data_IF_875587532693
#
_entry.id   IF_875587532693
#
_cell.length_a   1.000
_cell.length_b   1.000
_cell.length_c   1.000
_cell.angle_alpha   90.00
_cell.angle_beta   90.00
_cell.angle_gamma   90.00
#
_symmetry.space_group_name_H-M   'P 1'
#
loop_
_entity.id
_entity.type
_entity.pdbx_description
1 polymer ?
#
# COMPACT_ATOMS: atom_id res chain seq x y z
N UNK A 1 0.77 -13.30 10.97
CA UNK A 1 1.12 -12.59 10.08
C UNK A 1 0.79 -13.10 9.19
N UNK A 2 0.22 -12.39 7.95
CA UNK A 2 -0.22 -13.41 6.71
C UNK A 2 1.26 -13.73 5.90
N UNK A 3 1.08 -14.34 4.54
CA UNK A 3 2.62 -14.75 3.65
C UNK A 3 2.66 -13.23 2.96
N UNK A 4 1.37 -12.85 2.78
CA UNK A 4 2.03 -11.69 1.42
C UNK A 4 2.67 -10.22 1.96
N UNK A 5 2.12 -10.09 3.41
CA UNK A 5 3.12 -9.42 4.19
C UNK A 5 4.21 -9.71 4.88
N UNK A 6 4.84 -10.77 5.10
CA UNK A 6 5.88 -11.52 5.43
C UNK A 6 6.60 -11.14 4.03
N UNK A 7 6.57 -11.69 2.64
CA UNK A 7 7.24 -11.24 2.02
C UNK A 7 6.83 -9.56 1.12
N UNK A 8 6.50 -8.88 1.67
CA UNK A 8 6.14 -7.24 1.12
C UNK A 8 7.37 -7.00 2.26
N UNK A 9 7.65 -7.24 3.75
CA UNK A 9 8.37 -6.67 4.73
C UNK A 9 9.73 -6.93 4.14
N UNK A 10 9.93 -8.27 4.09
CA UNK A 10 11.50 -8.90 3.57
C UNK A 10 11.58 -8.34 1.71
N UNK A 11 10.91 -7.94 1.01
CA UNK A 11 11.52 -6.71 0.21
C UNK A 11 11.61 -5.92 0.19
N UNK A 12 10.84 -5.21 1.09
CA UNK A 12 11.37 -3.45 1.50
C UNK A 12 12.45 -3.69 2.67
N UNK A 13 12.66 -4.94 3.18
CA UNK A 13 13.92 -4.62 3.95
C UNK A 13 15.08 -4.63 2.99
N UNK A 14 15.01 -5.77 1.62
CA UNK A 14 15.91 -6.03 0.72
C UNK A 14 16.55 -4.25 0.22
N UNK A 15 15.49 -3.88 -0.12
CA UNK A 15 15.42 -2.75 -1.24
C UNK A 15 16.29 -1.41 -0.05
N UNK A 16 15.66 -1.47 1.51
CA UNK A 16 16.37 -0.71 2.29
C UNK A 16 17.75 -0.74 2.52
N UNK A 17 18.20 -1.91 2.64
CA UNK A 17 19.84 -2.53 2.76
C UNK A 17 20.38 -1.87 1.31
N UNK A 18 19.96 -2.28 0.45
CA UNK A 18 20.79 -1.99 -1.03
C UNK A 18 21.06 -0.69 -0.76
N UNK A 19 19.51 0.51 -0.66
CA UNK A 19 20.15 1.58 -0.66
C UNK A 19 20.95 2.32 0.23
N UNK A 20 20.70 1.56 1.37
CA UNK A 20 22.52 1.90 2.45
C UNK A 20 23.14 1.47 2.31
N UNK A 21 23.64 0.23 1.72
CA UNK A 21 25.02 0.34 0.98
C UNK A 21 25.09 1.10 0.42
N UNK A 22 24.11 1.58 -0.74
CA UNK A 22 24.87 2.67 -1.56
C UNK A 22 25.16 4.22 -0.95
N UNK A 23 24.66 4.22 0.11
CA UNK A 23 24.63 5.45 1.23
C UNK A 23 26.38 5.55 1.45
N UNK A 24 26.42 3.99 2.25
CA UNK A 24 27.77 3.87 2.71
C UNK A 24 29.23 4.10 1.68
N UNK A 25 28.57 3.75 0.52
CA UNK A 25 29.75 3.84 -0.86
C UNK A 25 30.29 4.86 -1.25
N UNK A 26 29.09 6.24 -1.29
CA UNK A 26 29.33 7.23 -1.64
C UNK A 26 29.91 7.82 -0.44
N UNK A 27 29.36 7.83 0.75
CA UNK A 27 30.60 8.12 1.88
C UNK A 27 31.83 8.16 2.35
N UNK A 28 32.34 6.52 1.26
CA UNK A 28 33.83 6.63 1.52
C UNK A 28 33.99 7.63 0.21
N UNK A 29 33.39 7.37 -0.97
CA UNK A 29 33.95 8.11 -1.85
C UNK A 29 34.16 9.58 -1.61
N UNK A 30 33.50 10.05 -1.01
CA UNK A 30 33.08 12.01 -0.44
C UNK A 30 34.41 11.86 0.29
N UNK A 31 34.69 10.87 1.77
CA UNK A 31 35.75 11.11 2.01
C UNK A 31 37.47 10.50 1.85
N UNK A 32 37.29 10.22 0.48
CA UNK A 32 38.49 9.60 -0.35
C UNK A 32 38.65 11.04 -1.76
N UNK A 33 37.95 11.88 -1.64
CA UNK A 33 37.93 12.88 -2.43
C UNK A 33 37.62 12.52 -3.92
N UNK A 34 36.64 11.80 -4.18
CA UNK A 34 36.65 11.07 -5.56
C UNK A 34 35.29 11.46 -6.26
N UNK A 35 34.72 11.78 -5.70
CA UNK A 35 33.65 12.77 -5.48
C UNK A 35 33.19 14.46 -5.19
N UNK A 36 32.57 14.98 -5.61
CA UNK A 36 32.21 16.12 -5.03
C UNK A 36 31.24 16.08 -3.96
N UNK A 37 31.47 16.58 -2.63
CA UNK A 37 30.83 17.04 -1.41
C UNK A 37 29.12 16.74 -2.15
N UNK A 38 28.49 15.62 -1.44
CA UNK A 38 26.82 15.93 -1.82
C UNK A 38 26.38 15.86 -0.16
N UNK A 39 25.51 17.29 0.04
CA UNK A 39 24.88 16.90 1.09
C UNK A 39 24.41 15.80 2.02
N UNK A 40 24.85 15.56 3.02
CA UNK A 40 24.45 14.03 3.47
C UNK A 40 22.66 13.75 3.42
N UNK A 41 22.10 15.20 3.98
CA UNK A 41 20.12 14.70 4.06
C UNK A 41 19.70 14.72 2.97
N UNK A 42 20.32 14.72 1.41
CA UNK A 42 20.19 14.31 0.20
C UNK A 42 20.07 12.99 -0.13
N UNK A 43 21.01 12.49 0.77
CA UNK A 43 21.85 10.83 0.65
C UNK A 43 20.43 9.81 1.33
N UNK A 44 20.12 10.67 2.38
CA UNK A 44 19.47 10.30 3.67
C UNK A 44 17.95 10.21 3.16
N UNK A 45 17.38 11.52 2.43
CA UNK A 45 16.06 11.58 2.42
C UNK A 45 15.69 10.25 1.43
N UNK A 46 16.49 10.09 0.05
CA UNK A 46 16.14 9.10 -0.75
C UNK A 46 16.22 7.59 -0.30
N UNK A 47 16.72 7.37 0.84
CA UNK A 47 16.59 5.93 1.79
C UNK A 47 15.02 5.99 2.46
N UNK A 48 14.20 7.03 3.08
CA UNK A 48 13.09 6.89 2.74
C UNK A 48 12.00 6.88 1.80
N UNK A 49 12.59 8.05 0.83
CA UNK A 49 11.45 7.75 -0.89
C UNK A 49 11.34 6.51 -1.14
N UNK A 50 10.06 6.39 -1.07
CA UNK A 50 9.35 4.92 -1.63
C UNK A 50 8.41 5.98 -2.84
N UNK A 51 8.38 4.64 -3.61
CA UNK A 51 6.91 5.34 -4.19
C UNK A 51 5.38 5.01 -4.14
N UNK A 52 4.79 6.17 -4.39
CA UNK A 52 3.64 5.81 -3.76
C UNK A 52 2.60 4.60 -4.26
N UNK A 53 1.62 4.18 -3.30
CA UNK A 53 1.22 2.96 -3.30
C UNK A 53 0.14 2.39 -4.24
N UNK A 54 -0.29 3.63 -5.20
CA UNK A 54 -1.14 3.50 -6.57
C UNK A 54 -0.49 3.09 -7.75
N UNK A 55 0.83 3.51 -7.38
CA UNK A 55 1.78 3.00 -8.51
C UNK A 55 2.88 1.75 -8.17
N UNK A 56 1.92 0.87 -7.39
CA UNK A 56 2.96 -0.17 -6.90
C UNK A 56 2.52 -1.49 -7.41
N UNK A 57 1.41 -1.31 -7.79
CA UNK A 57 0.73 -2.63 -8.50
C UNK A 57 -0.12 -2.21 -9.65
N UNK A 58 0.00 -3.23 -10.30
CA UNK A 58 -1.24 -3.20 -11.82
C UNK A 58 -2.75 -3.53 -11.76
N UNK A 59 -2.80 -4.39 -10.38
CA UNK A 59 -4.27 -4.69 -10.37
C UNK A 59 -4.49 -3.99 -8.75
N UNK A 60 -5.85 -3.70 -8.76
CA UNK A 60 -6.49 -3.43 -7.68
C UNK A 60 -7.40 -4.15 -6.97
N UNK A 61 -7.73 -4.17 -5.89
CA UNK A 61 -9.54 -4.42 -5.43
C UNK A 61 -9.99 -3.36 -4.44
N UNK A 62 -10.54 -2.19 -4.59
CA UNK A 62 -10.96 -1.62 -3.79
C UNK A 62 -12.48 -2.20 -2.81
N UNK A 63 -12.28 -1.96 -1.47
CA UNK A 63 -13.22 -2.34 -0.31
C UNK A 63 -13.76 -1.16 -0.11
N UNK A 64 -15.32 -1.16 -0.33
CA UNK A 64 -15.99 -0.07 -0.09
C UNK A 64 -17.13 0.00 1.01
N UNK A 65 -17.07 0.48 2.02
CA UNK A 65 -18.09 0.39 3.22
C UNK A 65 -18.76 1.37 3.67
N UNK A 66 -19.78 1.38 3.35
CA UNK A 66 -20.78 2.82 3.55
C UNK A 66 -21.47 3.16 4.27
N UNK A 67 -21.61 4.04 5.33
CA UNK A 67 -23.23 4.03 6.25
C UNK A 67 -23.55 5.56 5.88
N UNK A 68 -25.01 5.55 6.14
CA UNK A 68 -25.72 6.97 6.70
C UNK A 68 -25.46 7.52 7.82
N UNK A 69 -24.97 8.96 7.97
CA UNK A 69 -24.62 9.69 9.10
C UNK A 69 -25.91 9.32 9.98
N UNK A 70 -27.14 9.26 9.73
CA UNK A 70 -27.93 8.87 10.70
C UNK A 70 -28.05 7.35 11.90
N UNK A 71 -26.80 6.89 11.50
CA UNK A 71 -27.05 5.22 11.36
C UNK A 71 -25.94 5.43 12.86
N UNK A 72 -26.66 4.59 13.66
CA UNK A 72 -26.41 4.35 14.93
C UNK A 72 -25.07 3.38 15.29
N UNK A 73 -24.96 2.20 14.16
CA UNK A 73 -24.13 1.12 14.04
C UNK A 73 -22.77 1.81 12.76
N UNK A 74 -23.30 2.13 11.77
CA UNK A 74 -22.87 2.52 10.79
C UNK A 74 -20.90 2.70 10.75
N UNK A 75 -20.77 3.39 11.43
CA UNK A 75 -19.07 3.50 11.65
C UNK A 75 -18.39 2.25 12.60
N UNK A 76 -19.19 1.74 13.48
CA UNK A 76 -19.02 0.74 14.16
C UNK A 76 -18.50 -0.45 13.28
N UNK A 77 -19.73 -0.51 12.01
CA UNK A 77 -19.83 -1.63 11.10
C UNK A 77 -18.72 -1.90 9.83
N UNK A 78 -18.32 -0.15 9.70
CA UNK A 78 -17.51 0.03 8.90
C UNK A 78 -15.53 -0.62 9.48
N UNK A 79 -15.74 -0.29 11.03
CA UNK A 79 -14.95 -0.62 11.80
C UNK A 79 -14.30 -2.09 11.41
N UNK A 80 -15.62 -2.67 11.93
CA UNK A 80 -15.64 -4.25 11.94
C UNK A 80 -15.12 -4.73 10.36
N UNK A 81 -15.59 -3.94 9.64
CA UNK A 81 -15.12 -4.60 7.90
C UNK A 81 -13.48 -4.46 7.66
N UNK A 82 -13.21 -3.43 7.90
CA UNK A 82 -12.01 -3.10 8.51
C UNK A 82 -11.12 -4.01 8.90
N UNK A 83 -11.29 -4.41 9.97
CA UNK A 83 -10.60 -6.10 11.04
C UNK A 83 -10.83 -7.06 9.93
N UNK A 84 -11.67 -7.18 9.57
CA UNK A 84 -11.88 -8.78 8.66
C UNK A 84 -11.82 -8.66 7.18
N UNK A 85 -10.88 -7.70 6.59
CA UNK A 85 -10.49 -7.27 5.72
C UNK A 85 -8.73 -7.89 6.02
N UNK A 86 -7.91 -7.90 6.83
CA UNK A 86 -7.11 -8.02 7.49
C UNK A 86 -6.94 -9.33 7.97
N UNK A 87 -8.04 -9.60 8.33
CA UNK A 87 -7.59 -11.16 9.30
C UNK A 87 -8.25 -12.21 8.40
N UNK A 88 -9.07 -11.99 7.59
CA UNK A 88 -9.60 -13.19 6.83
C UNK A 88 -9.39 -12.74 5.30
N UNK A 89 -9.91 -11.97 4.69
CA UNK A 89 -9.68 -11.83 3.25
C UNK A 89 -8.91 -11.66 2.45
N UNK A 90 -7.56 -11.65 3.13
CA UNK A 90 -6.31 -11.57 2.82
C UNK A 90 -5.52 -12.64 3.29
N UNK A 91 -6.21 -13.57 3.88
CA UNK A 91 -5.56 -15.12 3.59
C UNK A 91 -7.01 -16.07 3.04
N UNK A 92 -8.05 -15.55 2.94
CA UNK A 92 -8.49 -16.28 1.55
C UNK A 92 -8.08 -16.06 0.33
N UNK A 93 -7.32 -14.78 -0.02
CA UNK A 93 -7.32 -14.30 -1.06
C UNK A 93 -5.54 -15.52 -1.40
N UNK A 94 -5.01 -15.50 -0.41
CA UNK A 94 -3.73 -16.21 -0.39
C UNK A 94 -3.74 -17.55 -0.91
N UNK A 95 -4.61 -18.49 -0.39
CA UNK A 95 -4.91 -19.69 -1.05
C UNK A 95 -5.15 -19.75 -2.86
N UNK A 96 -5.63 -18.80 -3.15
CA UNK A 96 -5.66 -18.83 -4.81
C UNK A 96 -4.65 -19.00 -5.23
N UNK A 97 -4.89 -19.98 -6.27
CA UNK A 97 -3.19 -20.51 -6.85
C UNK A 97 -2.86 -20.00 -7.65
N UNK A 98 -3.89 -18.57 -8.49
CA UNK A 98 -2.64 -17.77 -9.08
C UNK A 98 -2.56 -16.58 -8.70
N UNK A 99 -2.77 -16.20 -7.48
CA UNK A 99 -2.30 -14.99 -6.60
C UNK A 99 -1.02 -15.22 -5.80
N UNK A 100 0.16 -14.29 -6.58
CA UNK A 100 1.49 -14.68 -5.65
C UNK A 100 1.52 -14.12 -4.09
N UNK A 101 0.86 -12.46 -3.85
CA UNK A 101 1.06 -11.86 -3.02
C UNK A 101 -0.04 -10.87 -2.98
N UNK A 102 -0.54 -10.58 -1.55
CA UNK A 102 -1.78 -9.07 -1.60
C UNK A 102 -1.30 -8.38 -0.52
N UNK A 103 -1.60 -6.99 -1.15
CA UNK A 103 -0.92 -5.67 -0.41
C UNK A 103 -1.62 -4.95 0.16
N UNK A 104 -2.53 -5.02 1.23
CA UNK A 104 -3.67 -3.95 1.95
C UNK A 104 -2.84 -2.54 1.98
N UNK A 105 -3.07 -1.27 1.41
CA UNK A 105 -2.87 -0.07 2.19
C UNK A 105 -2.82 0.04 3.42
N UNK A 106 -1.99 0.82 4.55
CA UNK A 106 -2.49 0.61 5.60
C UNK A 106 -3.31 1.77 5.88
N UNK A 107 -3.17 3.15 5.36
CA UNK A 107 -4.19 3.94 5.19
C UNK A 107 -4.92 3.47 3.82
N UNK A 108 -6.46 4.12 4.85
CA UNK A 108 -7.34 4.11 3.61
C UNK A 108 -7.56 5.13 2.87
N UNK A 109 -8.17 5.09 1.89
CA UNK A 109 -7.92 5.87 0.90
C UNK A 109 -9.21 6.79 1.41
N UNK A 110 -10.62 6.87 1.53
CA UNK A 110 -10.99 7.49 2.41
C UNK A 110 -11.63 6.99 3.68
N UNK A 111 -11.64 7.99 4.38
CA UNK A 111 -11.65 7.44 6.03
C UNK A 111 -12.85 7.95 7.19
N UNK A 112 -13.95 8.00 7.16
CA UNK A 112 -14.86 8.52 7.65
C UNK A 112 -15.48 9.64 6.73
N UNK A 113 -15.15 9.63 5.72
CA UNK A 113 -15.77 10.89 4.56
C UNK A 113 -16.45 10.63 3.93
N UNK A 114 -17.20 12.42 3.13
CA UNK A 114 -18.43 11.64 2.60
C UNK A 114 -17.99 10.85 0.89
N UNK A 115 -19.03 10.56 0.62
CA UNK A 115 -18.84 9.67 -0.22
C UNK A 115 -19.21 10.21 -2.02
N UNK A 116 -18.73 9.55 -3.02
CA UNK A 116 -18.81 10.67 -3.96
C UNK A 116 -20.27 10.85 -4.73
N UNK A 117 -20.15 12.00 -5.53
CA UNK A 117 -21.85 11.79 -5.66
C UNK A 117 -22.48 10.43 -6.30
N UNK A 118 -21.61 9.53 -7.08
CA UNK A 118 -22.54 8.51 -7.47
C UNK A 118 -22.54 7.06 -6.11
N UNK A 119 -22.56 7.57 -4.87
CA UNK A 119 -22.66 6.66 -3.80
C UNK A 119 -24.10 7.78 -2.99
N UNK A 120 -24.41 8.85 -3.81
CA UNK A 120 -25.51 9.73 -3.06
C UNK A 120 -26.80 8.81 -3.51
N UNK A 121 -27.79 8.99 -1.80
CA UNK A 121 -29.02 9.05 -2.30
C UNK A 121 -29.97 10.28 -1.85
N UNK A 122 -30.92 10.31 -2.50
CA UNK A 122 -31.72 11.82 -2.41
C UNK A 122 -31.28 12.36 -1.48
N UNK A 123 -31.73 12.03 -0.52
CA UNK A 123 -31.73 12.66 0.83
C UNK A 123 -30.34 12.69 2.34
N UNK A 124 -29.48 12.08 1.76
CA UNK A 124 -28.44 11.76 2.58
C UNK A 124 -27.06 11.94 1.75
N UNK A 125 -26.04 12.71 2.55
CA UNK A 125 -24.76 12.67 2.21
C UNK A 125 -24.26 11.02 2.97
N UNK A 126 -23.75 10.26 2.60
CA UNK A 126 -23.31 8.85 3.15
C UNK A 126 -21.73 9.09 3.34
N UNK A 127 -21.41 8.59 4.15
CA UNK A 127 -20.44 8.49 4.64
C UNK A 127 -19.44 7.11 4.11
N UNK A 128 -18.08 6.87 3.57
CA UNK A 128 -17.42 6.18 2.96
C UNK A 128 -16.16 6.16 3.45
N UNK A 129 -15.83 4.59 4.01
CA UNK A 129 -14.64 4.07 3.86
C UNK A 129 -13.83 3.22 3.12
N UNK A 130 -12.49 3.02 2.78
CA UNK A 130 -12.26 2.87 1.21
C UNK A 130 -10.77 2.01 1.68
N UNK A 131 -10.79 0.87 1.63
CA UNK A 131 -9.60 0.25 1.48
C UNK A 131 -9.07 -0.33 0.06
N UNK A 132 -7.44 -0.30 -0.09
CA UNK A 132 -7.24 -0.40 -1.42
C UNK A 132 -6.55 -1.50 -1.14
N UNK A 133 -6.11 -2.64 -2.04
CA UNK A 133 -5.32 -4.16 -1.70
C UNK A 133 -4.31 -4.09 -3.31
N UNK A 134 -3.34 -3.76 -3.17
CA UNK A 134 -3.06 -4.42 -4.66
C UNK A 134 -2.73 -5.76 -4.25
N UNK A 135 -2.64 -6.46 -5.71
CA UNK A 135 -2.48 -7.79 -5.94
C UNK A 135 -1.58 -7.82 -6.80
N UNK A 136 -1.12 -8.81 -6.73
CA UNK A 136 0.02 -9.74 -7.82
C UNK A 136 -0.49 -11.03 -7.65
N UNK A 137 -0.41 -11.34 -9.56
CA UNK A 137 -0.78 -12.43 -9.68
C UNK A 137 1.08 -13.29 -9.80
N UNK A 138 0.11 -14.73 -10.46
CA UNK A 138 1.51 -16.02 -10.72
C UNK A 138 1.60 -16.02 -11.72
N UNK A 139 2.37 -15.21 -12.29
CA UNK A 139 2.46 -15.18 -14.22
C UNK A 139 1.66 -14.29 -14.65
N UNK A 140 2.13 -13.02 -14.97
CA UNK A 140 2.06 -12.27 -15.95
C UNK A 140 2.68 -11.82 -16.29
N UNK A 141 3.33 -12.36 -17.66
CA UNK A 141 4.24 -11.82 -18.33
C UNK A 141 3.67 -10.28 -18.68
N UNK A 142 4.00 -9.93 -17.57
CA UNK A 142 4.00 -8.64 -18.26
C UNK A 142 5.11 -7.47 -18.41
N UNK A 143 6.45 -8.47 -19.06
CA UNK A 143 7.24 -8.11 -19.76
C UNK A 143 6.77 -8.57 -21.32
N UNK A 144 5.74 -7.86 -21.59
CA UNK A 144 5.40 -7.34 -23.40
C UNK A 144 4.55 -6.50 -23.61
N UNK A 145 4.47 -5.24 -23.23
CA UNK A 145 3.69 -4.33 -24.41
C UNK A 145 4.18 -2.99 -24.34
N UNK A 146 4.75 -3.20 -25.70
CA UNK A 146 5.32 -2.12 -26.38
C UNK A 146 5.27 -0.69 -26.37
#
# INVERSE_FOLDING_TARGET
MNISTAKIIQKTMRNGLRKFNLILNKMEEIKNRRIAPIPLEILWQNLFEGSPFENKYHNYLAIICTYSPKSKYGSLFCDYVGTRIRLQLLFSIEILQNIEYCHINPKKLLNNQKCSDQFKSENDDWICNVWIVGIVFKNNDENKGT
#
